data_IF_950916709136
#
_entry.id   IF_950916709136
#
_cell.length_a   1.000
_cell.length_b   1.000
_cell.length_c   1.000
_cell.angle_alpha   90.00
_cell.angle_beta   90.00
_cell.angle_gamma   90.00
#
_symmetry.space_group_name_H-M   'P 1'
#
loop_
_entity.id
_entity.type
_entity.pdbx_description
1 polymer ?
#
# COMPACT_ATOMS: atom_id res chain seq x y z
N UNK A 1 4.95 46.97 20.94
CA UNK A 1 5.41 45.07 21.62
C UNK A 1 3.81 43.68 21.56
N UNK A 2 3.02 44.27 20.99
CA UNK A 2 1.54 43.15 20.51
C UNK A 2 1.89 42.80 19.48
N UNK A 3 2.61 42.88 18.07
CA UNK A 3 2.77 42.36 16.89
C UNK A 3 3.94 41.64 16.70
N UNK A 4 4.98 41.68 17.74
CA UNK A 4 5.84 39.99 17.88
C UNK A 4 5.69 39.25 18.01
N UNK A 5 4.56 39.19 18.73
CA UNK A 5 3.70 37.93 19.56
C UNK A 5 2.91 37.09 18.42
N UNK A 6 2.66 38.00 17.52
CA UNK A 6 1.72 37.44 16.26
C UNK A 6 2.74 36.48 15.29
N UNK A 7 4.01 37.19 15.12
CA UNK A 7 4.79 36.74 14.10
C UNK A 7 6.09 35.87 14.79
N UNK A 8 5.78 35.70 15.89
CA UNK A 8 6.61 34.05 16.64
C UNK A 8 5.40 33.15 16.59
N UNK A 9 3.87 33.25 16.91
CA UNK A 9 3.26 32.55 16.75
C UNK A 9 2.87 31.67 15.27
N UNK A 10 2.64 33.01 13.96
CA UNK A 10 2.66 32.00 13.26
C UNK A 10 3.85 31.60 12.41
N UNK A 11 5.15 32.09 12.89
CA UNK A 11 6.29 31.23 12.76
C UNK A 11 6.25 29.94 13.30
N UNK A 12 5.65 29.34 14.14
CA UNK A 12 5.73 27.98 15.31
C UNK A 12 4.66 27.22 14.40
N UNK A 13 3.87 28.07 13.81
CA UNK A 13 2.62 26.91 13.02
C UNK A 13 2.64 26.60 11.79
N UNK A 14 3.44 27.96 11.39
CA UNK A 14 4.73 27.20 9.76
C UNK A 14 5.42 26.26 10.20
N UNK A 15 7.03 26.24 10.87
CA UNK A 15 7.46 25.01 10.81
C UNK A 15 7.00 24.07 11.02
N UNK A 16 5.73 23.95 12.33
CA UNK A 16 4.70 22.55 12.57
C UNK A 16 4.28 22.03 11.44
N UNK A 17 3.50 23.41 10.33
CA UNK A 17 3.13 22.40 8.96
C UNK A 17 3.54 21.59 7.99
N UNK A 18 5.30 22.10 8.05
CA UNK A 18 6.47 21.78 7.23
C UNK A 18 6.70 20.47 7.60
N UNK A 19 6.90 19.94 8.89
CA UNK A 19 6.82 18.81 9.38
C UNK A 19 6.38 17.76 9.31
N UNK A 20 4.67 17.93 8.83
CA UNK A 20 3.76 16.95 8.85
C UNK A 20 3.56 16.61 7.38
N UNK A 21 4.10 17.34 5.94
CA UNK A 21 3.70 17.13 4.64
C UNK A 21 4.71 16.06 4.69
N UNK A 22 6.25 15.95 5.03
CA UNK A 22 7.14 14.84 4.90
C UNK A 22 6.78 13.30 5.25
N UNK A 23 6.26 13.75 6.50
CA UNK A 23 4.96 12.20 7.33
C UNK A 23 4.69 11.60 6.58
N UNK A 24 3.82 12.39 6.10
CA UNK A 24 2.25 11.21 4.99
C UNK A 24 2.85 10.08 4.03
N UNK A 25 4.17 10.71 3.14
CA UNK A 25 4.19 9.75 1.99
C UNK A 25 5.39 8.67 2.41
N UNK A 26 6.33 8.63 3.68
CA UNK A 26 6.83 7.32 4.27
C UNK A 26 5.79 6.20 4.52
N UNK A 27 4.44 7.11 5.47
CA UNK A 27 3.80 6.08 6.43
C UNK A 27 3.15 5.08 5.69
N UNK A 28 2.58 5.45 4.39
CA UNK A 28 1.97 4.99 2.92
C UNK A 28 2.82 3.44 2.64
N UNK A 29 4.07 3.73 3.02
CA UNK A 29 4.97 2.69 2.26
C UNK A 29 5.13 1.29 3.01
N UNK A 30 5.54 2.11 4.60
CA UNK A 30 5.51 0.71 5.83
C UNK A 30 4.37 0.12 6.05
N UNK A 31 3.08 0.37 6.37
CA UNK A 31 1.76 -0.08 6.06
C UNK A 31 1.77 -1.22 4.78
N UNK A 32 2.45 -1.51 3.99
CA UNK A 32 2.09 -1.86 2.94
C UNK A 32 3.48 -3.03 2.92
N UNK A 33 4.18 -3.22 3.68
CA UNK A 33 5.46 -3.99 4.08
C UNK A 33 5.01 -4.92 5.88
N UNK A 34 3.72 -4.71 6.09
CA UNK A 34 4.05 -5.39 7.63
C UNK A 34 3.09 -6.81 7.41
N UNK A 35 2.41 -7.03 6.12
CA UNK A 35 1.47 -7.63 5.98
C UNK A 35 2.34 -8.97 5.55
N UNK A 36 2.67 -10.09 5.70
CA UNK A 36 3.26 -11.52 4.62
C UNK A 36 2.80 -11.57 3.98
N UNK A 37 1.64 -11.08 3.01
CA UNK A 37 0.79 -11.12 2.06
C UNK A 37 -0.28 -10.13 2.00
N UNK A 38 -0.55 -9.87 0.17
CA UNK A 38 -1.45 -8.55 0.05
C UNK A 38 -2.59 -9.24 0.33
N UNK A 39 -4.19 -8.47 0.98
CA UNK A 39 -5.06 -8.40 1.11
C UNK A 39 -5.94 -8.62 -0.38
N UNK A 40 -7.25 -8.56 -0.77
CA UNK A 40 -7.96 -8.62 -1.52
C UNK A 40 -8.00 -6.83 -2.19
N UNK A 41 -8.09 -7.03 -4.17
CA UNK A 41 -7.77 -5.89 -4.43
C UNK A 41 -6.23 -5.09 -3.97
N UNK A 42 -5.06 -5.29 -3.02
CA UNK A 42 -4.16 -5.33 -3.08
C UNK A 42 -2.99 -5.70 -4.88
N UNK A 43 -1.75 -4.13 -4.64
CA UNK A 43 -1.09 -4.54 -5.48
C UNK A 43 -0.10 -5.94 -5.09
N UNK A 44 0.20 -7.59 -6.04
CA UNK A 44 1.23 -7.98 -5.98
C UNK A 44 1.97 -8.26 -7.14
N UNK A 45 2.80 -9.20 -6.79
CA UNK A 45 4.04 -9.66 -8.00
C UNK A 45 3.86 -10.96 -8.26
N UNK A 46 3.18 -11.66 -7.27
CA UNK A 46 3.35 -13.23 -7.77
C UNK A 46 2.22 -13.41 -6.87
N UNK A 47 1.24 -14.58 -7.17
CA UNK A 47 0.35 -15.69 -6.65
C UNK A 47 0.63 -15.96 -5.26
N UNK A 48 1.76 -16.27 -4.88
CA UNK A 48 2.13 -16.49 -3.54
C UNK A 48 2.12 -15.17 -2.55
N UNK A 49 2.32 -13.67 -3.20
CA UNK A 49 2.24 -12.86 -2.70
C UNK A 49 0.36 -12.43 -1.74
N UNK A 50 -0.43 -12.74 -2.62
CA UNK A 50 -1.70 -13.07 -2.23
C UNK A 50 -1.88 -13.14 -0.96
N UNK A 51 -3.11 -13.03 0.05
CA UNK A 51 -3.77 -13.24 1.02
C UNK A 51 -4.54 -14.09 0.87
N UNK A 52 -4.81 -15.54 1.53
CA UNK A 52 -6.21 -16.87 1.37
C UNK A 52 -5.50 -17.64 0.39
N UNK A 53 -5.73 -18.88 0.64
CA UNK A 53 -5.49 -20.15 -0.81
C UNK A 53 -5.98 -20.07 -1.66
N UNK A 54 -7.11 -18.91 -2.13
CA UNK A 54 -7.10 -18.95 -3.15
C UNK A 54 -7.02 -17.23 -3.44
N UNK A 55 -5.84 -16.65 -3.25
CA UNK A 55 -5.69 -15.92 -3.14
C UNK A 55 -4.78 -15.79 -4.89
N UNK A 56 -5.34 -15.36 -6.21
CA UNK A 56 -4.70 -15.09 -7.40
C UNK A 56 -4.13 -14.09 -7.79
N UNK A 57 -2.75 -13.65 -8.12
CA UNK A 57 -2.43 -12.49 -8.46
C UNK A 57 -2.38 -12.47 -10.12
N UNK A 58 -3.94 -11.15 -10.45
CA UNK A 58 -4.16 -10.96 -11.71
C UNK A 58 -3.67 -10.01 -12.19
N UNK A 59 -2.76 -10.34 -13.44
CA UNK A 59 -2.62 -8.71 -13.94
C UNK A 59 -3.65 -8.64 -15.54
N UNK A 60 -4.18 -7.09 -15.22
CA UNK A 60 -4.51 -6.88 -16.15
C UNK A 60 -4.55 -5.20 -16.16
N UNK A 61 -5.33 -5.12 -17.69
CA UNK A 61 -4.61 -3.28 -17.96
C UNK A 61 -5.57 -2.65 -17.53
N UNK A 62 -5.85 -1.60 -16.57
CA UNK A 62 -6.50 -1.07 -16.03
C UNK A 62 -6.87 0.03 -17.20
N UNK A 63 -8.30 0.57 -16.92
CA UNK A 63 -8.97 1.47 -17.89
C UNK A 63 -7.80 2.53 -18.15
N UNK A 64 -7.16 3.27 -17.48
CA UNK A 64 -5.85 4.22 -17.89
C UNK A 64 -4.77 4.07 -18.61
N UNK A 65 -5.03 2.51 -19.11
CA UNK A 65 -3.77 2.25 -20.13
C UNK A 65 -2.54 1.35 -18.91
N UNK A 66 -2.48 1.37 -17.77
CA UNK A 66 -1.71 1.17 -16.74
C UNK A 66 -1.74 -0.29 -16.53
N UNK A 67 -0.77 -1.20 -17.29
CA UNK A 67 -0.77 -2.77 -16.54
C UNK A 67 -0.59 -2.58 -14.94
N UNK A 68 -1.28 -3.26 -14.44
CA UNK A 68 -1.45 -3.62 -12.53
C UNK A 68 -2.15 -5.02 -12.10
N UNK A 69 -1.04 -4.93 -11.39
CA UNK A 69 -1.15 -6.92 -10.80
C UNK A 69 -2.46 -6.78 -9.85
N UNK A 70 -3.02 -7.68 -9.68
CA UNK A 70 -3.87 -7.04 -8.13
C UNK A 70 -4.61 -8.86 -7.45
N UNK A 71 -4.32 -9.03 -6.28
CA UNK A 71 -4.68 -10.08 -5.66
C UNK A 71 -6.17 -10.02 -5.72
N UNK A 72 -6.76 -10.82 -6.73
CA UNK A 72 -8.38 -11.69 -6.75
C UNK A 72 -8.40 -12.94 -6.39
N UNK A 73 -10.09 -13.17 -5.81
CA UNK A 73 -10.31 -14.54 -5.22
C UNK A 73 -10.23 -15.23 -6.60
N UNK A 74 -9.46 -16.27 -6.57
CA UNK A 74 -9.63 -17.26 -7.60
C UNK A 74 -10.23 -19.07 -7.31
N UNK A 75 -10.51 -19.55 -8.31
CA UNK A 75 -11.34 -21.04 -8.17
C UNK A 75 -10.55 -21.69 -7.45
N UNK A 76 -10.79 -22.96 -6.75
CA UNK A 76 -10.06 -24.10 -6.30
C UNK A 76 -8.96 -24.38 -6.83
N UNK A 77 -8.84 -24.61 -8.08
CA UNK A 77 -7.75 -24.96 -8.84
C UNK A 77 -6.65 -23.94 -8.39
N UNK A 78 -6.70 -22.81 -8.01
CA UNK A 78 -5.69 -21.88 -7.92
C UNK A 78 -5.48 -22.21 -6.28
N UNK A 79 -6.30 -22.81 -6.03
CA UNK A 79 -5.84 -23.39 -3.88
C UNK A 79 -4.51 -24.18 -4.16
N UNK A 80 -4.79 -25.15 -4.83
CA UNK A 80 -4.12 -25.88 -5.51
C UNK A 80 -2.58 -25.45 -5.95
N UNK A 81 -3.06 -24.86 -7.33
CA UNK A 81 -1.39 -24.51 -7.40
C UNK A 81 -0.61 -23.54 -6.68
N UNK A 82 -1.65 -22.58 -5.53
CA UNK A 82 -0.62 -22.25 -4.71
C UNK A 82 0.03 -22.95 -3.56
N UNK A 83 -1.07 -24.14 -2.76
CA UNK A 83 -0.39 -24.97 -2.01
C UNK A 83 0.70 -25.81 -3.17
N UNK A 84 0.97 -26.41 -4.06
CA UNK A 84 1.93 -26.73 -4.57
C UNK A 84 3.14 -25.87 -5.54
N UNK A 85 3.00 -24.11 -5.42
CA UNK A 85 4.15 -23.29 -6.04
C UNK A 85 4.32 -22.43 -4.81
N UNK A 86 3.87 -22.14 -3.87
CA UNK A 86 4.21 -20.97 -2.76
C UNK A 86 4.68 -21.52 -1.62
N UNK A 87 4.82 -23.14 -1.08
CA UNK A 87 5.93 -23.73 -0.75
C UNK A 87 7.05 -23.74 -0.91
N UNK A 88 8.12 -21.88 0.17
CA UNK A 88 9.18 -22.44 0.46
C UNK A 88 9.60 -23.67 1.39
#
# INVERSE_FOLDING_TARGET
MKVAILILSILVLAVASETIEEYRDDFAVEELERATCAGQDKPCKETCDCCGERGECVCALSYEGKYRCICRQGNFLIAWHKLASCKK
#
